data_IF_153574202616
#
_entry.id   IF_153574202616
#
_cell.length_a   1.000
_cell.length_b   1.000
_cell.length_c   1.000
_cell.angle_alpha   90.00
_cell.angle_beta   90.00
_cell.angle_gamma   90.00
#
_symmetry.space_group_name_H-M   'P 1'
#
loop_
_entity.id
_entity.type
_entity.pdbx_description
1 polymer ?
#
# COMPACT_ATOMS: atom_id res chain seq x y z
N UNK A 1 8.66 22.95 0.20
CA UNK A 1 7.98 22.03 -1.08
C UNK A 1 7.93 20.91 -0.92
N UNK A 2 6.34 20.23 -1.31
CA UNK A 2 5.81 19.01 -1.56
C UNK A 2 6.17 18.77 -2.44
N UNK A 3 6.84 17.14 -2.69
CA UNK A 3 7.21 16.71 -3.95
C UNK A 3 6.31 15.31 -3.50
N UNK A 4 5.11 15.11 -4.47
CA UNK A 4 4.02 14.58 -4.42
C UNK A 4 4.39 13.77 -6.29
N UNK A 5 3.08 12.55 -5.81
CA UNK A 5 3.12 12.03 -6.68
C UNK A 5 1.39 11.24 -6.49
N UNK A 6 1.07 10.45 -7.82
CA UNK A 6 0.10 10.05 -7.25
C UNK A 6 -0.34 8.43 -7.13
N UNK A 7 -1.17 8.34 -6.39
CA UNK A 7 -0.94 6.91 -5.51
C UNK A 7 -2.89 6.62 -6.10
N UNK A 8 -2.64 5.20 -6.75
CA UNK A 8 -4.34 4.80 -7.38
C UNK A 8 -4.48 3.72 -6.60
N UNK A 9 -5.66 2.91 -5.57
CA UNK A 9 -5.34 1.77 -5.37
C UNK A 9 -7.09 0.92 -6.01
N UNK A 10 -7.07 0.12 -6.84
CA UNK A 10 -8.42 0.00 -7.53
C UNK A 10 -8.34 -1.79 -6.69
N UNK A 11 -9.85 -1.91 -6.53
CA UNK A 11 -10.21 -3.20 -6.55
C UNK A 11 -11.23 -3.25 -7.53
N UNK A 12 -11.72 -4.76 -7.40
CA UNK A 12 -12.19 -4.98 -8.86
C UNK A 12 -13.66 -4.83 -8.84
N UNK A 13 -14.11 -4.18 -7.54
CA UNK A 13 -15.60 -3.58 -7.53
C UNK A 13 -15.51 -2.05 -7.56
N UNK A 14 -14.69 -1.31 -7.52
CA UNK A 14 -14.18 0.27 -7.44
C UNK A 14 -13.21 0.75 -7.00
N UNK A 15 -12.72 2.12 -7.41
CA UNK A 15 -11.44 2.78 -7.07
C UNK A 15 -11.89 3.19 -5.88
N UNK A 16 -10.52 2.14 -4.63
CA UNK A 16 -10.53 2.61 -3.41
C UNK A 16 -10.37 4.09 -2.93
N UNK A 17 -9.26 4.24 -3.86
CA UNK A 17 -8.63 5.84 -3.58
C UNK A 17 -7.88 6.57 -4.70
N UNK A 18 -7.66 7.96 -4.54
CA UNK A 18 -6.87 8.43 -6.05
C UNK A 18 -6.42 9.35 -5.03
N UNK A 19 -5.51 9.48 -5.03
CA UNK A 19 -5.03 10.91 -4.02
C UNK A 19 -3.26 11.26 -4.41
N UNK A 20 -2.67 12.56 -4.19
CA UNK A 20 -1.16 12.70 -4.25
C UNK A 20 -0.57 12.43 -3.18
N UNK A 21 0.38 12.19 -2.93
CA UNK A 21 0.84 11.48 -1.45
C UNK A 21 2.72 11.67 -2.26
N UNK A 22 3.13 12.10 -0.26
CA UNK A 22 4.75 12.04 -0.57
C UNK A 22 5.36 10.85 -0.49
N UNK A 23 4.78 9.74 0.38
CA UNK A 23 5.66 8.77 0.30
C UNK A 23 4.58 7.74 0.74
N UNK A 24 4.75 6.45 0.13
CA UNK A 24 3.99 5.00 -0.08
C UNK A 24 4.90 4.08 1.36
N UNK A 25 4.68 3.25 1.18
CA UNK A 25 5.58 2.07 1.89
C UNK A 25 3.90 0.87 1.54
N UNK A 26 4.78 -0.38 1.02
CA UNK A 26 4.10 -0.70 0.31
C UNK A 26 4.74 -2.72 0.88
N UNK A 27 3.83 -3.40 1.37
CA UNK A 27 4.52 -4.70 1.61
C UNK A 27 4.96 -5.81 0.69
N UNK A 28 5.78 -5.48 -0.38
CA UNK A 28 6.14 -6.04 -1.70
C UNK A 28 6.61 -7.51 -1.28
N UNK A 29 6.61 -8.26 -2.22
CA UNK A 29 7.16 -9.60 -1.80
C UNK A 29 8.62 -10.02 -1.34
N UNK A 30 9.13 -8.69 -2.05
CA UNK A 30 10.64 -9.42 -1.40
C UNK A 30 10.83 -8.18 -0.10
N UNK A 31 9.86 -8.18 0.73
CA UNK A 31 9.84 -7.16 1.40
C UNK A 31 8.97 -5.62 2.02
N UNK A 32 9.30 -5.20 2.60
CA UNK A 32 8.56 -3.44 2.34
C UNK A 32 9.32 -2.53 1.57
N UNK A 33 8.80 -1.96 1.37
CA UNK A 33 9.91 -1.14 -0.48
C UNK A 33 9.00 0.36 -0.02
N UNK A 34 9.61 1.38 0.55
CA UNK A 34 9.22 2.74 0.41
C UNK A 34 9.17 3.80 -0.88
N UNK A 35 7.91 3.99 -1.50
CA UNK A 35 7.79 4.60 -2.73
C UNK A 35 7.96 6.14 -2.78
N UNK A 36 9.06 7.26 -3.28
CA UNK A 36 8.86 8.51 -2.80
C UNK A 36 9.01 9.41 -4.67
N UNK A 37 8.62 10.12 -4.44
CA UNK A 37 7.78 10.87 -6.03
C UNK A 37 9.84 10.63 -6.95
N UNK A 38 9.66 9.85 -8.10
CA UNK A 38 10.90 10.10 -8.99
C UNK A 38 11.09 8.89 -8.63
N UNK A 39 10.86 7.80 -7.99
CA UNK A 39 11.31 6.56 -7.85
C UNK A 39 11.45 5.66 -9.20
N UNK A 40 12.21 5.12 -9.32
CA UNK A 40 12.62 4.08 -10.57
C UNK A 40 11.20 3.46 -10.86
N UNK A 41 11.11 3.07 -12.42
CA UNK A 41 9.86 2.13 -12.33
C UNK A 41 9.66 0.70 -11.40
N UNK A 42 8.80 0.33 -11.41
CA UNK A 42 8.83 -0.74 -10.09
C UNK A 42 7.52 -1.51 -11.29
N UNK A 43 7.82 -2.73 -10.71
CA UNK A 43 6.37 -3.94 -11.01
C UNK A 43 6.96 -4.80 -9.92
N UNK A 44 6.06 -4.91 -8.88
CA UNK A 44 5.97 -6.37 -7.68
C UNK A 44 4.91 -6.30 -7.46
N UNK A 45 4.87 -7.86 -6.65
CA UNK A 45 3.71 -8.09 -6.18
C UNK A 45 3.44 -8.19 -4.52
N UNK A 46 2.04 -8.20 -4.08
CA UNK A 46 2.47 -7.62 -2.52
C UNK A 46 1.79 -8.85 -1.93
N UNK A 47 2.58 -8.82 -0.57
CA UNK A 47 2.24 -9.92 0.52
C UNK A 47 0.90 -9.22 1.37
N UNK A 48 0.42 -10.11 2.18
CA UNK A 48 -0.38 -9.51 3.25
C UNK A 48 0.10 -8.80 4.23
N UNK A 49 -0.46 -7.40 4.46
CA UNK A 49 0.17 -6.38 4.82
C UNK A 49 -0.01 -5.41 5.24
N UNK A 50 0.38 -4.51 5.20
CA UNK A 50 -0.43 -2.40 5.36
C UNK A 50 0.61 -2.17 3.97
N UNK A 51 -0.40 -1.08 3.53
CA UNK A 51 0.07 -0.14 2.64
C UNK A 51 0.08 0.76 3.72
N UNK A 52 1.52 1.87 4.12
CA UNK A 52 1.33 2.70 4.64
C UNK A 52 1.40 4.71 3.99
N UNK A 53 0.31 5.02 3.33
CA UNK A 53 0.31 6.54 2.99
C UNK A 53 0.65 7.77 3.59
N UNK A 54 1.42 8.02 3.55
CA UNK A 54 2.14 9.21 4.36
C UNK A 54 2.09 10.52 3.42
N UNK A 55 1.37 11.54 4.11
CA UNK A 55 1.56 13.01 3.15
C UNK A 55 0.78 13.76 4.31
N UNK A 56 -0.21 14.52 3.87
CA UNK A 56 -1.31 15.27 4.19
C UNK A 56 -1.89 14.63 5.45
N UNK A 57 -2.35 13.79 4.83
CA UNK A 57 -3.16 12.72 5.76
C UNK A 57 -2.72 11.30 5.73
N UNK A 58 -2.71 10.75 7.03
CA UNK A 58 -1.87 9.48 7.01
C UNK A 58 -2.82 8.41 7.08
N UNK A 59 -2.96 7.40 5.64
CA UNK A 59 -3.59 6.09 6.00
C UNK A 59 -3.29 4.84 5.95
N UNK A 60 -3.62 4.37 6.02
CA UNK A 60 -2.88 2.82 5.92
C UNK A 60 -4.23 1.50 5.87
N UNK A 61 -4.03 1.06 4.74
CA UNK A 61 -5.14 -0.26 4.56
C UNK A 61 -4.26 -1.43 4.08
N UNK A 62 -5.29 -2.50 4.73
CA UNK A 62 -4.77 -4.06 4.63
C UNK A 62 -5.22 -4.05 3.37
N UNK A 63 -4.19 -5.17 2.96
CA UNK A 63 -4.21 -5.69 1.74
C UNK A 63 -4.21 -7.06 2.01
N UNK A 64 -4.34 -8.20 1.29
CA UNK A 64 -3.60 -9.95 1.59
C UNK A 64 -2.89 -10.06 0.37
N UNK A 65 -2.92 -9.19 -0.89
CA UNK A 65 -2.35 -9.76 -2.18
C UNK A 65 -2.69 -8.63 -3.95
N UNK A 66 -2.11 -8.67 -4.61
CA UNK A 66 -2.56 -7.24 -5.19
C UNK A 66 -0.95 -7.45 -6.15
N UNK A 67 -0.92 -6.36 -7.40
CA UNK A 67 0.04 -6.21 -8.31
C UNK A 67 0.72 -4.68 -7.80
N UNK A 68 1.75 -4.16 -7.99
CA UNK A 68 2.23 -2.72 -8.32
C UNK A 68 2.71 -2.33 -8.97
N UNK A 69 2.19 -0.92 -9.90
CA UNK A 69 3.19 -0.84 -10.95
C UNK A 69 3.16 0.97 -10.94
N UNK A 70 4.80 1.25 -10.79
CA UNK A 70 4.99 2.50 -10.52
C UNK A 70 5.68 2.96 -11.59
N UNK A 71 5.34 3.98 -12.21
CA UNK A 71 5.69 4.64 -13.55
C UNK A 71 5.61 6.17 -13.50
N UNK A 72 6.63 6.90 -14.08
CA UNK A 72 5.65 8.09 -14.58
C UNK A 72 5.02 8.86 -13.28
N UNK A 73 5.89 8.91 -12.24
CA UNK A 73 5.18 9.26 -10.78
C UNK A 73 3.42 8.91 -10.56
N UNK A 74 3.27 7.68 -10.76
CA UNK A 74 1.92 7.16 -10.95
C UNK A 74 2.70 5.50 -10.22
N UNK A 75 1.52 5.56 -8.78
CA UNK A 75 1.86 4.25 -8.69
C UNK A 75 0.14 3.44 -8.38
N UNK A 76 0.25 2.29 -8.97
CA UNK A 76 -1.04 1.83 -9.53
C UNK A 76 -0.99 0.64 -8.49
N UNK A 77 -2.22 0.41 -7.54
CA UNK A 77 -2.13 -0.71 -6.87
C UNK A 77 -3.59 -1.48 -7.38
N UNK A 78 -3.12 -2.78 -7.78
CA UNK A 78 -4.83 -3.54 -8.04
C UNK A 78 -4.36 -4.61 -7.02
N UNK A 79 -5.63 -4.98 -6.21
CA UNK A 79 -6.04 -5.62 -5.05
C UNK A 79 -6.97 -6.48 -5.00
N UNK A 80 -7.39 -7.67 -4.73
CA UNK A 80 -8.70 -8.25 -4.34
C UNK A 80 -9.38 -7.63 -3.25
N UNK A 81 -8.98 -6.87 -2.28
CA UNK A 81 -9.05 -6.58 -1.29
C UNK A 81 -8.53 -5.22 -0.70
N UNK A 82 -8.82 -3.99 0.03
CA UNK A 82 -8.16 -3.60 0.34
C UNK A 82 -9.28 -2.89 1.67
N UNK A 83 -8.96 -2.69 2.78
CA UNK A 83 -9.49 -1.80 3.80
C UNK A 83 -8.84 -1.27 4.77
N UNK A 84 -9.23 -0.08 4.52
CA UNK A 84 -8.93 1.44 5.82
C UNK A 84 -8.96 0.78 7.04
N UNK A 85 -7.60 0.83 7.70
CA UNK A 85 -7.63 0.49 8.75
C UNK A 85 -7.71 1.92 9.62
N UNK A 86 -8.63 1.78 11.03
CA UNK A 86 -8.37 3.21 11.88
C UNK A 86 -7.55 2.74 12.94
N UNK A 87 -7.26 3.54 13.92
CA UNK A 87 -6.02 2.97 14.98
C UNK A 87 -6.42 2.33 15.88
N UNK A 88 -8.08 1.93 16.13
CA UNK A 88 -7.94 0.99 16.56
C UNK A 88 -8.22 -0.33 16.18
N UNK A 89 -8.16 -0.49 14.64
CA UNK A 89 -8.16 -1.69 14.31
C UNK A 89 -6.19 -2.47 14.34
N UNK A 90 -5.64 -1.38 14.35
CA UNK A 90 -4.18 -1.67 14.21
C UNK A 90 -3.50 -2.74 14.89
N UNK A 91 -3.93 -2.85 16.63
CA UNK A 91 -3.46 -4.32 17.13
C UNK A 91 -3.77 -5.95 16.13
N UNK A 92 -5.25 -5.20 16.29
CA UNK A 92 -6.05 -6.74 15.69
C UNK A 92 -5.14 -7.17 14.51
N UNK A 93 -4.80 -6.06 13.43
CA UNK A 93 -4.32 -6.58 12.11
C UNK A 93 -2.99 -7.13 12.18
N UNK A 94 -2.03 -6.15 13.16
CA UNK A 94 -0.61 -7.08 13.44
C UNK A 94 -0.55 -8.46 13.70
N UNK A 95 -1.83 -8.54 14.37
CA UNK A 95 -1.71 -9.97 15.38
C UNK A 95 -1.69 -11.02 14.49
N UNK A 96 -3.21 -10.75 13.31
CA UNK A 96 -3.34 -11.63 12.14
C UNK A 96 -2.26 -11.97 11.50
N UNK A 97 -1.34 -10.74 10.82
CA UNK A 97 0.17 -10.76 10.00
C UNK A 97 1.01 -11.66 11.24
N UNK A 98 1.04 -11.60 12.25
CA UNK A 98 2.18 -12.40 12.89
C UNK A 98 1.41 -13.69 12.93
N UNK A 99 0.60 -14.08 12.88
CA UNK A 99 0.24 -14.93 13.01
C UNK A 99 0.51 -16.01 11.81
N UNK A 100 0.12 -15.20 10.27
CA UNK A 100 0.51 -15.49 9.00
C UNK A 100 1.69 -15.99 9.26
N UNK A 101 2.41 -15.24 9.88
CA UNK A 101 4.35 -15.47 9.53
C UNK A 101 4.64 -16.81 9.74
N UNK A 102 3.98 -16.73 11.40
CA UNK A 102 4.24 -18.01 12.18
C UNK A 102 4.10 -19.25 11.19
N UNK A 103 2.79 -19.02 10.42
CA UNK A 103 2.69 -20.75 9.51
C UNK A 103 3.12 -20.72 8.74
N UNK A 104 4.16 -20.10 8.55
CA UNK A 104 5.20 -20.58 7.02
C UNK A 104 6.35 -21.60 7.37
#
# INVERSE_FOLDING_TARGET
MSEKFTLEIISPDRQVIKIETSEVIIPAYEGEIGILKDHIPLITFLRPGLIQIQGESDKKYFVEDGTVEFANNNLLILTSTAKEIQELDKNLIDSIISLSLIHI
#
